data_IF_285903745635
#
_entry.id   IF_285903745635
#
_cell.length_a   1.000
_cell.length_b   1.000
_cell.length_c   1.000
_cell.angle_alpha   90.00
_cell.angle_beta   90.00
_cell.angle_gamma   90.00
#
_symmetry.space_group_name_H-M   'P 1'
#
loop_
_entity.id
_entity.type
_entity.pdbx_description
1 polymer ?
#
# COMPACT_ATOMS: atom_id res chain seq x y z
N UNK A 1 4.24 61.58 67.39
CA UNK A 1 3.46 61.63 66.34
C UNK A 1 3.57 61.25 65.07
N UNK A 2 3.09 59.56 64.78
CA UNK A 2 3.40 59.16 63.95
C UNK A 2 2.47 59.71 62.29
N UNK A 3 3.06 59.99 61.19
CA UNK A 3 2.34 60.38 60.14
C UNK A 3 2.06 59.26 59.58
N UNK A 4 0.77 58.37 59.01
CA UNK A 4 0.66 57.11 58.02
C UNK A 4 0.51 58.28 56.35
N UNK A 5 1.39 57.79 55.50
CA UNK A 5 1.53 58.02 54.02
C UNK A 5 0.52 56.95 53.44
N UNK A 6 -0.46 57.44 53.29
CA UNK A 6 -1.01 56.57 51.94
C UNK A 6 -0.45 56.66 50.55
N UNK A 7 0.25 55.40 50.59
CA UNK A 7 0.65 55.19 49.05
C UNK A 7 -0.76 54.63 48.24
N UNK A 8 -1.11 55.27 47.00
CA UNK A 8 -2.17 54.63 46.21
C UNK A 8 -1.54 54.06 45.40
N UNK A 9 -1.80 52.81 45.04
CA UNK A 9 -0.49 52.01 43.82
C UNK A 9 -1.86 52.52 43.17
N UNK A 10 -1.74 52.74 42.21
CA UNK A 10 -2.92 53.20 40.49
C UNK A 10 -2.33 51.76 39.27
N UNK A 11 -3.04 50.76 39.50
CA UNK A 11 -2.78 49.62 39.09
C UNK A 11 -2.84 50.16 37.63
N UNK A 12 -2.35 49.66 36.38
CA UNK A 12 -2.30 50.34 34.89
C UNK A 12 -3.20 48.70 34.41
N UNK A 13 -4.79 49.41 33.82
CA UNK A 13 -5.39 48.77 33.36
C UNK A 13 -4.55 48.10 32.06
N UNK A 14 -4.03 46.95 31.44
CA UNK A 14 -3.69 46.50 30.22
C UNK A 14 -4.85 46.41 29.20
N UNK A 15 -5.34 46.90 28.44
CA UNK A 15 -6.59 46.78 27.14
C UNK A 15 -5.70 46.20 26.11
N UNK A 16 -6.17 45.07 25.97
CA UNK A 16 -5.25 44.10 24.87
C UNK A 16 -6.59 44.29 23.22
N UNK A 17 -4.54 44.43 22.51
CA UNK A 17 -5.19 45.19 21.34
C UNK A 17 -6.17 44.07 20.67
N UNK A 18 -6.88 44.69 19.98
CA UNK A 18 -8.21 44.31 19.11
C UNK A 18 -7.87 43.15 18.24
N UNK A 19 -8.05 41.57 18.19
CA UNK A 19 -7.57 40.88 17.15
C UNK A 19 -8.44 41.27 15.84
N UNK A 20 -8.34 41.48 15.13
CA UNK A 20 -9.06 41.16 13.62
C UNK A 20 -9.22 40.23 12.77
N UNK A 21 -9.97 39.46 13.08
CA UNK A 21 -9.97 38.36 12.43
C UNK A 21 -9.66 38.32 10.34
N UNK A 22 -8.43 38.04 10.10
CA UNK A 22 -8.28 38.15 9.09
C UNK A 22 -9.11 37.09 8.21
N UNK A 23 -10.65 36.78 7.48
CA UNK A 23 -11.58 35.90 7.00
C UNK A 23 -10.75 36.40 5.27
N UNK A 24 -9.61 35.52 4.60
CA UNK A 24 -9.51 35.24 3.67
C UNK A 24 -10.17 33.74 3.28
N UNK A 25 -11.29 33.97 2.56
CA UNK A 25 -12.25 33.49 2.07
C UNK A 25 -11.87 33.06 0.58
N UNK A 26 -10.90 32.69 0.05
CA UNK A 26 -10.55 32.53 -1.52
C UNK A 26 -11.47 31.29 -2.36
N UNK A 27 -13.14 31.62 -2.50
CA UNK A 27 -13.70 30.83 -2.99
C UNK A 27 -13.02 30.74 -4.45
N UNK A 28 -12.75 29.70 -4.68
CA UNK A 28 -12.25 28.80 -6.11
C UNK A 28 -13.82 28.07 -6.69
N UNK A 29 -14.55 28.91 -6.88
CA UNK A 29 -15.51 28.53 -8.43
C UNK A 29 -14.93 28.02 -9.22
N UNK A 30 -14.46 26.66 -9.68
CA UNK A 30 -14.38 26.14 -10.88
C UNK A 30 -15.83 26.23 -11.76
N UNK A 31 -15.90 26.68 -12.60
CA UNK A 31 -16.71 26.84 -13.39
C UNK A 31 -17.29 25.08 -14.49
N UNK A 32 -18.00 24.71 -13.21
CA UNK A 32 -18.65 23.16 -14.10
C UNK A 32 -19.12 23.71 -15.66
N UNK A 33 -18.75 23.38 -16.63
CA UNK A 33 -18.94 23.63 -17.98
C UNK A 33 -20.73 23.07 -18.03
N UNK A 34 -21.34 24.17 -18.51
CA UNK A 34 -22.67 23.76 -19.03
C UNK A 34 -22.69 23.03 -20.61
N UNK A 35 -24.04 22.08 -20.40
CA UNK A 35 -23.87 20.97 -21.30
C UNK A 35 -23.90 21.52 -22.60
N UNK A 36 -24.23 23.03 -22.81
CA UNK A 36 -23.41 23.44 -24.08
C UNK A 36 -21.69 23.46 -24.37
N UNK A 37 -21.38 23.61 -23.37
CA UNK A 37 -19.96 24.12 -23.44
C UNK A 37 -19.22 22.22 -23.91
N UNK A 38 -19.73 21.93 -22.88
CA UNK A 38 -19.29 19.98 -22.79
C UNK A 38 -19.23 19.30 -24.35
N UNK A 39 -20.67 20.06 -25.37
CA UNK A 39 -21.01 19.67 -26.60
C UNK A 39 -20.05 19.86 -27.41
N UNK A 40 -19.39 21.54 -27.46
CA UNK A 40 -18.59 22.34 -28.14
C UNK A 40 -17.21 21.72 -27.97
N UNK A 41 -16.92 21.34 -27.17
CA UNK A 41 -15.92 20.42 -26.55
C UNK A 41 -15.74 19.03 -27.06
N UNK A 42 -16.97 18.41 -26.96
CA UNK A 42 -16.95 17.17 -28.14
C UNK A 42 -17.07 16.92 -29.28
N UNK A 43 -17.60 18.66 -30.10
CA UNK A 43 -17.18 18.48 -31.51
C UNK A 43 -16.15 19.01 -31.91
N UNK A 44 -14.87 20.12 -30.78
CA UNK A 44 -14.32 20.37 -31.03
C UNK A 44 -13.06 19.19 -30.99
N UNK A 45 -13.32 18.01 -30.68
CA UNK A 45 -12.20 16.86 -30.36
C UNK A 45 -13.08 15.61 -31.19
N UNK A 46 -12.83 15.53 -32.26
CA UNK A 46 -13.81 14.10 -32.72
C UNK A 46 -12.72 13.13 -32.16
N UNK A 47 -12.97 12.08 -31.82
CA UNK A 47 -11.99 10.90 -31.58
C UNK A 47 -11.78 10.29 -32.46
N UNK A 48 -10.78 10.50 -33.61
CA UNK A 48 -10.19 9.71 -34.66
C UNK A 48 -10.69 8.26 -34.00
N UNK A 49 -11.27 7.51 -34.36
CA UNK A 49 -10.82 6.52 -34.07
C UNK A 49 -9.48 5.50 -34.49
N UNK A 50 -8.49 5.39 -33.48
CA UNK A 50 -7.64 4.73 -33.74
C UNK A 50 -7.87 3.25 -33.89
N UNK A 51 -7.24 2.20 -34.69
CA UNK A 51 -7.61 1.33 -35.12
C UNK A 51 -6.56 0.61 -34.14
N UNK A 52 -7.07 -0.04 -33.32
CA UNK A 52 -6.46 -1.04 -31.88
C UNK A 52 -5.95 -2.26 -33.00
N UNK A 53 -4.54 -2.15 -33.42
CA UNK A 53 -3.74 -3.17 -33.84
C UNK A 53 -3.15 -4.13 -32.91
N UNK A 54 -4.55 -5.05 -32.18
CA UNK A 54 -4.31 -6.36 -31.34
C UNK A 54 -3.13 -7.36 -32.08
N UNK A 55 -1.64 -6.92 -31.56
CA UNK A 55 -0.90 -7.78 -31.97
C UNK A 55 -1.84 -9.66 -32.02
N UNK A 56 -1.89 -10.46 -32.45
CA UNK A 56 -2.23 -11.27 -32.62
C UNK A 56 -0.98 -12.29 -32.15
N UNK A 57 -0.83 -12.53 -31.34
CA UNK A 57 0.44 -13.70 -30.54
C UNK A 57 0.20 -15.16 -31.23
N UNK A 58 1.11 -14.94 -32.33
CA UNK A 58 1.10 -16.04 -33.04
C UNK A 58 2.02 -16.88 -32.29
N UNK A 59 1.37 -17.81 -31.35
CA UNK A 59 1.86 -19.53 -30.78
C UNK A 59 2.28 -20.38 -31.75
N UNK A 60 3.92 -20.03 -31.80
CA UNK A 60 4.58 -21.22 -32.75
C UNK A 60 4.64 -21.71 -31.26
N UNK A 61 4.12 -23.50 -31.72
CA UNK A 61 4.38 -24.23 -30.75
C UNK A 61 5.93 -25.08 -31.08
N UNK A 62 6.97 -24.38 -30.19
CA UNK A 62 8.18 -25.17 -29.94
C UNK A 62 8.25 -26.82 -29.85
N UNK A 63 8.08 -27.52 -30.73
CA UNK A 63 8.04 -28.94 -30.11
C UNK A 63 9.63 -29.29 -30.51
N UNK A 64 10.20 -28.90 -29.39
CA UNK A 64 11.65 -29.62 -29.41
C UNK A 64 11.54 -31.18 -28.97
N UNK A 65 11.53 -31.84 -29.74
CA UNK A 65 12.14 -33.38 -30.35
C UNK A 65 13.22 -33.26 -29.84
N UNK A 66 13.48 -33.98 -28.28
CA UNK A 66 14.89 -34.35 -27.84
C UNK A 66 15.19 -35.49 -28.24
N UNK A 67 15.34 -35.55 -29.15
CA UNK A 67 16.43 -37.04 -29.76
C UNK A 67 17.80 -37.63 -28.67
N UNK A 68 17.37 -38.23 -27.74
CA UNK A 68 18.18 -38.50 -27.26
C UNK A 68 18.75 -39.79 -27.55
N UNK A 69 19.89 -40.32 -27.54
CA UNK A 69 20.39 -41.56 -28.43
C UNK A 69 20.20 -42.58 -26.79
N UNK A 70 19.53 -42.89 -26.72
CA UNK A 70 19.74 -44.31 -26.01
C UNK A 70 20.54 -45.28 -25.86
N UNK A 71 21.59 -44.96 -25.75
CA UNK A 71 22.70 -46.37 -25.75
C UNK A 71 22.26 -47.21 -24.86
N UNK A 72 21.81 -48.39 -25.17
CA UNK A 72 21.84 -49.98 -24.79
C UNK A 72 22.80 -50.36 -23.95
N UNK A 73 23.56 -50.03 -23.47
CA UNK A 73 24.11 -50.76 -22.52
C UNK A 73 23.93 -51.25 -21.23
N UNK A 74 24.03 -52.79 -21.42
CA UNK A 74 23.31 -53.09 -19.99
C UNK A 74 24.65 -52.99 -18.72
N UNK A 75 23.88 -52.15 -18.30
CA UNK A 75 24.41 -52.00 -16.53
C UNK A 75 23.77 -50.67 -15.41
N UNK A 76 22.93 -50.56 -14.60
CA UNK A 76 22.77 -49.83 -13.46
C UNK A 76 22.77 -48.43 -13.56
N UNK A 77 21.90 -48.36 -13.72
CA UNK A 77 21.78 -46.30 -13.24
C UNK A 77 22.60 -45.38 -14.09
N UNK A 78 21.16 -44.88 -14.46
CA UNK A 78 20.96 -43.26 -15.52
C UNK A 78 21.35 -42.41 -14.27
N UNK A 79 22.56 -41.66 -14.57
CA UNK A 79 22.61 -40.67 -14.00
C UNK A 79 22.50 -39.45 -15.26
N UNK A 80 21.59 -38.53 -15.22
CA UNK A 80 21.36 -37.63 -16.06
C UNK A 80 22.31 -36.34 -15.29
N UNK A 81 23.52 -36.03 -15.89
CA UNK A 81 24.63 -35.71 -15.91
C UNK A 81 23.59 -33.90 -16.39
N UNK A 82 23.51 -32.79 -16.22
CA UNK A 82 22.95 -31.79 -16.39
C UNK A 82 24.45 -31.29 -17.54
N UNK A 83 24.14 -31.01 -18.73
CA UNK A 83 24.91 -30.39 -19.60
C UNK A 83 25.09 -28.78 -19.25
N UNK A 84 26.00 -28.37 -18.56
CA UNK A 84 26.37 -27.26 -18.59
C UNK A 84 26.70 -26.41 -20.30
N UNK A 85 25.73 -25.74 -20.13
CA UNK A 85 25.92 -24.59 -21.62
C UNK A 85 26.23 -23.42 -20.92
N UNK A 86 28.03 -23.56 -20.59
CA UNK A 86 28.53 -21.88 -20.42
C UNK A 86 28.04 -20.93 -21.84
N UNK A 87 27.45 -19.78 -21.26
CA UNK A 87 27.60 -18.69 -21.92
C UNK A 87 26.00 -18.27 -21.99
N UNK A 88 25.11 -17.94 -21.48
CA UNK A 88 24.29 -16.95 -21.84
C UNK A 88 23.56 -16.62 -20.39
N UNK A 89 23.73 -15.48 -20.06
CA UNK A 89 23.28 -14.43 -18.90
C UNK A 89 21.66 -13.97 -19.33
N UNK A 90 21.10 -15.37 -19.58
CA UNK A 90 19.37 -14.61 -20.03
C UNK A 90 18.90 -14.85 -18.32
N UNK A 91 18.62 -12.95 -18.34
CA UNK A 91 17.79 -13.14 -17.26
C UNK A 91 16.46 -13.36 -17.17
N UNK A 92 16.70 -14.75 -16.89
CA UNK A 92 15.15 -15.57 -17.03
C UNK A 92 14.28 -15.25 -15.88
N UNK A 93 13.14 -14.09 -15.92
CA UNK A 93 12.52 -14.19 -14.72
C UNK A 93 12.38 -15.42 -13.80
N UNK A 94 12.40 -15.55 -12.79
CA UNK A 94 12.41 -16.70 -12.11
C UNK A 94 10.61 -16.45 -11.45
N UNK A 95 9.96 -17.31 -12.69
CA UNK A 95 8.66 -17.98 -12.83
C UNK A 95 8.23 -18.27 -11.11
N UNK A 96 8.16 -17.92 -9.94
CA UNK A 96 7.80 -18.75 -8.97
C UNK A 96 6.18 -19.93 -9.27
N UNK A 97 6.53 -21.16 -9.43
CA UNK A 97 5.58 -21.68 -9.69
C UNK A 97 4.60 -21.99 -8.16
N UNK A 98 3.61 -21.23 -7.84
CA UNK A 98 2.73 -21.23 -7.20
C UNK A 98 1.84 -22.71 -7.34
N UNK A 99 1.84 -23.56 -6.75
CA UNK A 99 1.07 -24.70 -6.67
C UNK A 99 0.43 -24.99 -7.90
N UNK A 100 -0.43 -25.91 -8.00
CA UNK A 100 -1.30 -26.40 -8.90
C UNK A 100 -1.57 -24.94 -10.20
N UNK A 101 -1.25 -25.12 -11.12
CA UNK A 101 -0.77 -23.61 -12.49
C UNK A 101 -2.03 -22.48 -12.02
N UNK A 102 -1.83 -21.65 -11.23
CA UNK A 102 -2.80 -20.65 -11.29
C UNK A 102 -2.78 -19.95 -12.82
N UNK A 103 -3.84 -19.33 -13.16
CA UNK A 103 -4.44 -18.57 -14.49
C UNK A 103 -3.66 -17.43 -14.54
N UNK A 104 -3.10 -16.60 -13.32
CA UNK A 104 -2.37 -15.24 -13.41
C UNK A 104 -1.04 -15.84 -12.29
N UNK A 105 0.05 -14.91 -12.65
CA UNK A 105 0.68 -14.81 -11.49
C UNK A 105 1.12 -13.40 -11.06
N UNK A 106 2.02 -13.81 -9.43
CA UNK A 106 1.91 -12.17 -8.62
C UNK A 106 3.10 -11.55 -9.61
N UNK A 107 3.17 -10.96 -9.39
CA UNK A 107 3.80 -9.44 -9.76
C UNK A 107 5.19 -9.56 -9.50
N UNK A 108 6.63 -9.38 -10.06
CA UNK A 108 7.62 -9.21 -9.92
C UNK A 108 7.78 -8.46 -9.04
N UNK A 109 7.22 -7.14 -8.31
CA UNK A 109 7.70 -6.01 -7.31
C UNK A 109 7.17 -7.02 -6.02
N UNK A 110 6.39 -8.01 -5.94
CA UNK A 110 6.42 -8.38 -4.48
C UNK A 110 7.69 -9.75 -3.71
N UNK A 111 8.61 -9.81 -5.22
CA UNK A 111 9.81 -11.01 -4.86
C UNK A 111 9.32 -12.46 -4.96
N UNK A 112 10.46 -12.96 -4.20
CA UNK A 112 9.91 -14.63 -4.29
C UNK A 112 9.56 -15.26 -2.52
N UNK A 113 10.41 -14.43 -1.65
CA UNK A 113 10.01 -14.96 -0.22
C UNK A 113 8.75 -15.38 0.59
N UNK A 114 7.99 -14.71 0.20
CA UNK A 114 6.91 -14.99 0.89
C UNK A 114 6.17 -16.36 0.11
N UNK A 115 6.23 -16.87 -1.26
CA UNK A 115 6.25 -17.44 -1.92
C UNK A 115 6.62 -19.10 -1.60
N UNK A 116 7.82 -19.13 -1.07
CA UNK A 116 8.79 -19.82 -0.63
C UNK A 116 8.36 -20.52 0.98
N UNK A 117 7.77 -19.81 1.49
CA UNK A 117 6.75 -20.52 2.75
C UNK A 117 5.50 -21.21 2.01
N UNK A 118 5.40 -21.97 1.81
CA UNK A 118 4.40 -23.15 1.30
C UNK A 118 2.72 -22.76 2.13
N UNK A 119 2.86 -22.50 3.20
CA UNK A 119 1.79 -22.18 4.37
C UNK A 119 0.67 -20.94 4.26
N UNK A 120 1.89 -20.20 3.48
CA UNK A 120 1.77 -18.67 3.36
C UNK A 120 0.60 -18.72 1.99
N UNK A 121 1.58 -19.25 0.77
CA UNK A 121 1.45 -19.12 -0.44
C UNK A 121 0.19 -20.07 -0.61
N UNK A 122 -0.30 -21.28 -0.19
CA UNK A 122 -1.38 -21.92 -0.06
C UNK A 122 -2.69 -21.41 0.23
N UNK A 123 -2.65 -20.70 1.59
CA UNK A 123 -3.59 -19.71 2.15
C UNK A 123 -3.88 -18.79 1.72
N UNK A 124 -2.86 -18.15 0.75
CA UNK A 124 -3.24 -16.79 -0.12
C UNK A 124 -3.89 -16.81 -1.33
N UNK A 125 -3.43 -18.22 -1.75
CA UNK A 125 -4.15 -19.06 -3.33
C UNK A 125 -3.66 -18.39 -4.47
N UNK A 126 -4.73 -18.33 -5.15
CA UNK A 126 -3.90 -17.59 -6.68
C UNK A 126 -4.56 -16.55 -6.46
N UNK A 127 -3.62 -15.68 -8.03
CA UNK A 127 -3.95 -14.01 -8.09
C UNK A 127 -5.38 -14.12 -8.79
N UNK A 128 -6.25 -12.94 -8.86
CA UNK A 128 -7.45 -12.72 -9.19
C UNK A 128 -7.07 -11.79 -10.03
N UNK A 129 -6.48 -11.13 -9.89
CA UNK A 129 -6.52 -9.22 -10.49
C UNK A 129 -4.90 -9.50 -10.64
N UNK A 130 -4.56 -7.93 -11.89
CA UNK A 130 -3.45 -7.81 -12.28
C UNK A 130 -2.78 -6.78 -10.60
N UNK A 131 -1.64 -6.90 -10.28
CA UNK A 131 -1.20 -5.65 -9.76
C UNK A 131 -1.08 -4.66 -10.20
N UNK A 132 -1.88 -3.94 -8.88
CA UNK A 132 -2.12 -2.07 -9.00
C UNK A 132 -1.42 -1.23 -8.50
N UNK A 133 -0.19 -0.42 -9.45
CA UNK A 133 0.93 0.20 -8.80
C UNK A 133 -0.08 1.55 -8.08
N UNK A 134 0.12 2.13 -6.86
CA UNK A 134 -0.28 3.33 -6.33
C UNK A 134 0.32 3.93 -5.34
N UNK A 135 0.36 5.06 -5.73
CA UNK A 135 1.29 6.57 -4.41
C UNK A 135 0.06 6.83 -3.60
N UNK A 136 0.89 5.63 -2.73
CA UNK A 136 -0.07 5.85 -1.53
C UNK A 136 0.64 6.97 -0.46
N UNK A 137 0.23 6.82 1.40
CA UNK A 137 1.08 7.26 2.20
C UNK A 137 0.53 5.98 3.56
N UNK A 138 1.91 6.81 4.22
CA UNK A 138 2.53 5.50 5.02
C UNK A 138 2.63 6.40 6.36
N UNK A 139 2.30 5.65 7.49
CA UNK A 139 2.88 6.20 8.77
C UNK A 139 3.36 4.86 9.46
N UNK A 140 4.43 5.36 10.16
CA UNK A 140 5.06 3.91 11.02
C UNK A 140 4.96 4.19 12.73
N UNK A 141 4.43 3.16 13.23
CA UNK A 141 3.84 3.06 14.25
C UNK A 141 4.86 2.19 15.68
N UNK A 142 4.83 2.20 16.53
CA UNK A 142 5.76 1.51 17.25
C UNK A 142 5.83 0.12 17.79
N UNK A 143 4.35 -0.63 16.67
CA UNK A 143 4.47 -1.67 16.56
C UNK A 143 3.92 -2.05 15.62
N UNK A 144 3.99 -1.44 14.33
CA UNK A 144 3.48 -1.36 13.18
C UNK A 144 3.41 -0.43 12.07
N UNK A 145 2.92 -0.65 11.29
CA UNK A 145 2.68 0.46 10.13
C UNK A 145 1.28 0.65 9.35
N UNK A 146 0.75 1.59 8.74
CA UNK A 146 -0.58 2.03 8.47
C UNK A 146 -0.02 2.43 6.93
N UNK A 147 -0.96 2.17 5.74
CA UNK A 147 -0.90 2.13 4.64
C UNK A 147 -2.15 2.99 3.96
N UNK A 148 -2.00 4.00 3.54
CA UNK A 148 -3.30 4.18 2.80
C UNK A 148 -3.19 4.79 1.37
N UNK A 149 -4.21 3.98 0.87
CA UNK A 149 -4.14 4.26 -0.99
C UNK A 149 -5.36 6.03 -0.91
N UNK A 150 -4.57 6.06 -2.59
CA UNK A 150 -6.09 7.04 -3.02
C UNK A 150 -6.96 6.24 -3.43
N UNK A 151 -7.50 5.25 -3.47
CA UNK A 151 -8.95 4.66 -3.43
C UNK A 151 -9.35 4.88 -1.95
N UNK A 152 -9.19 5.47 -0.75
CA UNK A 152 -9.27 5.66 0.62
C UNK A 152 -8.97 4.19 1.26
N UNK A 153 -8.86 3.26 0.58
CA UNK A 153 -8.49 2.23 1.57
C UNK A 153 -7.58 2.06 2.79
N UNK A 154 -7.21 1.56 3.69
CA UNK A 154 -6.89 2.08 4.93
C UNK A 154 -6.17 0.52 5.71
N UNK A 155 -5.09 -0.22 5.33
CA UNK A 155 -3.88 -1.34 6.33
C UNK A 155 -3.76 -0.95 7.14
N UNK A 156 -3.70 -1.26 8.46
CA UNK A 156 -3.11 -1.11 9.95
C UNK A 156 -2.67 -2.40 9.58
N UNK A 157 -1.20 -2.59 9.79
CA UNK A 157 -0.63 -3.77 10.26
C UNK A 157 -0.02 -3.76 11.16
N UNK A 158 0.29 -4.93 11.91
CA UNK A 158 0.72 -5.44 13.11
C UNK A 158 1.77 -6.56 13.10
N UNK A 159 2.68 -6.36 12.43
CA UNK A 159 3.46 -8.03 12.45
C UNK A 159 3.51 -8.56 13.28
N UNK A 160 3.84 -8.01 14.83
CA UNK A 160 3.84 -8.96 16.17
C UNK A 160 2.70 -9.61 16.75
N UNK A 161 1.38 -9.09 16.13
CA UNK A 161 0.45 -9.68 16.42
C UNK A 161 0.05 -10.73 15.00
N UNK A 162 0.61 -10.20 14.04
CA UNK A 162 0.30 -11.85 12.58
C UNK A 162 -1.17 -11.10 12.78
N UNK A 163 -1.37 -9.60 12.59
CA UNK A 163 -3.02 -9.21 12.30
C UNK A 163 -2.46 -8.13 11.89
N UNK A 164 -3.62 -7.72 10.93
CA UNK A 164 -4.05 -6.48 10.30
C UNK A 164 -5.73 -5.97 10.69
N UNK A 165 -5.61 -4.74 10.22
CA UNK A 165 -6.94 -3.88 9.93
C UNK A 165 -7.49 -3.32 8.64
N UNK A 166 -8.53 -3.49 8.17
CA UNK A 166 -8.79 -3.02 6.88
C UNK A 166 -10.09 -1.57 7.03
N UNK A 167 -10.28 -0.90 6.42
CA UNK A 167 -11.03 0.12 6.57
C UNK A 167 -11.21 0.80 5.38
N UNK A 168 -12.18 1.19 4.95
CA UNK A 168 -12.54 2.06 3.53
C UNK A 168 -13.56 3.03 3.93
N UNK A 169 -13.23 4.57 3.68
CA UNK A 169 -13.49 6.07 4.38
C UNK A 169 -13.81 5.98 5.10
N UNK A 170 -12.77 5.64 6.03
CA UNK A 170 -12.69 5.49 7.44
C UNK A 170 -13.39 6.88 8.17
N UNK A 171 -14.46 6.33 8.56
CA UNK A 171 -15.58 7.59 9.67
C UNK A 171 -14.45 8.60 10.45
N UNK A 172 -15.13 10.12 10.28
CA UNK A 172 -14.07 10.60 11.22
C UNK A 172 -14.91 10.45 12.66
N UNK A 173 -13.39 10.70 13.26
CA UNK A 173 -13.43 10.09 14.55
C UNK A 173 -13.13 11.37 15.71
N UNK A 174 -14.10 11.57 16.63
CA UNK A 174 -14.24 12.58 17.54
C UNK A 174 -13.15 12.58 18.36
N UNK A 175 -12.15 13.74 17.95
CA UNK A 175 -10.95 13.83 18.67
C UNK A 175 -11.45 13.94 20.22
N UNK A 176 -10.82 12.83 20.76
CA UNK A 176 -10.63 12.85 22.63
C UNK A 176 -9.38 13.29 22.32
N UNK A 177 -9.08 14.15 24.08
CA UNK A 177 -7.68 14.44 24.24
C UNK A 177 -7.23 13.17 24.86
N UNK A 178 -5.58 13.05 24.19
CA UNK A 178 -5.16 11.79 23.96
C UNK A 178 -3.52 12.39 24.85
N UNK A 179 -3.31 11.96 25.50
CA UNK A 179 -1.61 12.50 26.10
C UNK A 179 -1.12 11.53 25.43
N UNK A 180 -0.19 12.13 24.65
CA UNK A 180 0.71 11.69 23.49
C UNK A 180 2.16 11.54 24.23
N UNK A 181 3.22 10.15 24.41
CA UNK A 181 4.04 10.10 25.14
C UNK A 181 5.63 11.38 24.25
N UNK A 182 6.41 11.85 24.94
CA UNK A 182 7.72 12.06 24.32
C UNK A 182 7.94 11.71 23.40
N UNK A 183 7.94 12.31 22.02
CA UNK A 183 8.80 11.93 20.71
C UNK A 183 7.94 11.07 19.91
N UNK A 184 6.54 10.99 20.43
CA UNK A 184 5.44 10.60 19.41
C UNK A 184 4.47 11.11 19.15
N UNK A 185 4.01 10.85 18.35
CA UNK A 185 2.82 11.59 17.47
C UNK A 185 1.22 10.39 17.67
N UNK A 186 0.22 11.43 17.69
CA UNK A 186 -1.01 10.61 17.81
C UNK A 186 -1.56 11.06 16.47
N UNK A 187 -1.98 9.42 15.26
CA UNK A 187 -2.47 9.63 13.94
C UNK A 187 -3.13 11.21 13.51
N UNK A 188 -3.04 11.51 13.07
CA UNK A 188 -4.62 12.71 12.42
C UNK A 188 -5.52 11.86 11.03
N UNK A 189 -6.70 12.37 10.76
CA UNK A 189 -7.12 12.70 9.33
C UNK A 189 -7.34 10.43 9.50
N UNK A 190 -7.86 10.02 8.15
CA UNK A 190 -7.74 8.85 8.04
C UNK A 190 -7.09 8.00 8.98
N UNK A 191 -5.60 7.77 9.12
CA UNK A 191 -4.99 7.18 10.08
C UNK A 191 -5.61 7.50 11.41
N UNK A 192 -6.13 8.80 12.21
CA UNK A 192 -6.41 8.87 12.97
C UNK A 192 -7.78 8.49 13.26
N UNK A 193 -8.70 8.36 12.23
CA UNK A 193 -9.76 7.72 12.36
C UNK A 193 -9.73 5.93 12.80
N UNK A 194 -9.13 5.33 12.05
CA UNK A 194 -8.68 3.72 12.05
C UNK A 194 -8.05 3.19 13.55
N UNK A 195 -6.80 4.31 13.41
CA UNK A 195 -6.60 4.01 14.85
C UNK A 195 -7.47 4.39 16.58
N UNK A 196 -8.67 5.65 15.82
CA UNK A 196 -9.17 5.97 17.62
C UNK A 196 -10.69 4.57 17.42
N UNK A 197 -10.91 4.63 16.39
CA UNK A 197 -11.86 3.91 15.54
C UNK A 197 -12.41 2.35 15.66
N UNK A 198 -11.28 1.37 15.28
CA UNK A 198 -11.39 0.33 15.26
C UNK A 198 -10.63 -0.50 15.96
N UNK A 199 -11.53 -1.57 16.93
CA UNK A 199 -11.03 -2.18 18.18
C UNK A 199 -9.68 -2.58 18.35
N UNK A 200 -9.06 -2.78 19.38
CA UNK A 200 -7.54 -3.10 19.13
C UNK A 200 -6.42 -2.57 18.54
N UNK A 201 -7.01 -1.62 17.51
CA UNK A 201 -5.57 -0.98 16.38
C UNK A 201 -4.49 -0.42 17.24
N UNK A 202 -5.40 0.45 17.61
CA UNK A 202 -4.34 1.23 19.09
C UNK A 202 -3.55 0.52 20.04
N UNK A 203 -4.23 -0.37 20.77
CA UNK A 203 -3.23 -1.29 21.47
C UNK A 203 -2.38 -2.09 20.60
N UNK A 204 -2.56 -2.29 19.49
CA UNK A 204 -1.54 -3.25 18.59
C UNK A 204 -0.56 -2.90 18.08
N UNK A 205 -0.71 -1.29 17.22
CA UNK A 205 0.20 -0.51 16.53
C UNK A 205 0.80 0.63 17.81
N UNK A 206 0.34 0.99 18.51
CA UNK A 206 1.17 2.38 19.94
C UNK A 206 0.63 2.96 19.23
N UNK A 207 1.75 4.16 19.85
CA UNK A 207 1.52 5.51 18.93
C UNK A 207 2.37 5.76 17.27
N UNK A 208 2.16 6.42 16.91
CA UNK A 208 3.28 7.21 15.64
C UNK A 208 4.52 7.39 15.88
N UNK A 209 5.62 6.66 15.79
CA UNK A 209 6.91 7.20 15.75
C UNK A 209 7.37 7.81 14.56
N UNK A 210 6.97 8.55 13.04
CA UNK A 210 7.15 8.97 12.29
C UNK A 210 5.47 10.21 11.65
N UNK A 211 6.12 10.88 11.01
CA UNK A 211 4.95 11.38 10.36
C UNK A 211 4.37 10.85 9.08
N UNK A 212 3.20 11.44 8.41
CA UNK A 212 2.61 10.66 7.42
C UNK A 212 3.67 10.96 6.37
N UNK A 213 3.98 10.37 5.37
CA UNK A 213 4.82 9.89 4.30
C UNK A 213 4.79 9.24 2.98
N UNK A 214 4.68 10.01 1.96
CA UNK A 214 3.98 9.70 0.75
C UNK A 214 5.24 7.98 0.41
N UNK A 215 4.52 7.63 -0.17
CA UNK A 215 5.34 6.32 -0.56
C UNK A 215 4.64 5.17 -1.88
N UNK A 216 5.16 5.02 -2.70
CA UNK A 216 4.86 3.88 -3.50
C UNK A 216 4.63 2.63 -3.23
N UNK A 217 3.09 2.42 -3.76
CA UNK A 217 2.81 0.93 -3.27
C UNK A 217 2.08 -0.18 -4.77
N UNK A 218 2.46 -1.03 -4.29
CA UNK A 218 1.86 -2.12 -5.60
C UNK A 218 1.17 -3.11 -4.76
N UNK A 219 -0.19 -3.25 -5.05
CA UNK A 219 -1.30 -4.26 -4.13
C UNK A 219 -1.98 -5.43 -5.44
N UNK A 220 -2.05 -6.29 -5.04
CA UNK A 220 -2.68 -7.51 -6.03
C UNK A 220 -3.58 -8.57 -5.10
N UNK A 221 -4.90 -8.47 -5.65
CA UNK A 221 -5.64 -9.40 -4.71
C UNK A 221 -5.40 -10.66 -5.41
N UNK A 222 -5.89 -11.84 -4.28
CA UNK A 222 -5.36 -13.32 -4.61
C UNK A 222 -6.65 -13.59 -4.05
N UNK A 223 -6.99 -14.96 -4.24
CA UNK A 223 -8.15 -15.72 -4.10
C UNK A 223 -8.54 -15.56 -1.99
N UNK A 224 -7.68 -15.44 -1.82
CA UNK A 224 -8.46 -15.55 -0.43
C UNK A 224 -7.11 -14.04 0.65
N UNK A 225 -7.01 -13.39 -0.03
CA UNK A 225 -6.14 -11.89 0.75
C UNK A 225 -5.78 -11.15 -0.57
N UNK A 226 -4.65 -10.41 -0.07
CA UNK A 226 -3.74 -9.47 -0.91
C UNK A 226 -2.16 -9.36 -0.45
N UNK A 227 -1.39 -9.36 -1.65
CA UNK A 227 -0.32 -8.36 -1.06
C UNK A 227 0.21 -7.28 -1.47
N UNK A 228 0.58 -6.63 -0.47
CA UNK A 228 0.91 -5.46 -0.07
C UNK A 228 2.24 -5.21 0.01
N UNK A 229 3.07 -4.35 -1.34
CA UNK A 229 4.40 -3.88 -1.28
C UNK A 229 4.50 -2.86 -1.25
N UNK A 230 5.66 -2.31 -0.24
CA UNK A 230 5.99 -1.39 0.32
C UNK A 230 7.27 -0.37 -0.40
N UNK A 231 7.29 0.32 -2.07
CA UNK A 231 8.30 0.31 -2.59
C UNK A 231 9.69 1.29 -1.69
N UNK A 232 8.97 2.11 -0.49
CA UNK A 232 10.03 2.82 -0.02
C UNK A 232 11.11 1.67 0.66
N UNK A 233 10.55 0.67 1.56
CA UNK A 233 11.19 0.01 2.38
C UNK A 233 11.39 -1.65 1.65
N UNK A 234 10.81 -1.60 0.31
CA UNK A 234 11.06 -2.80 0.32
C UNK A 234 10.06 -3.84 0.85
N UNK A 235 9.47 -3.89 1.61
CA UNK A 235 8.88 -4.84 2.74
C UNK A 235 7.62 -5.42 1.90
N UNK A 236 7.08 -7.06 1.73
CA UNK A 236 6.41 -7.12 1.25
C UNK A 236 5.31 -7.83 2.76
N UNK A 237 4.17 -7.90 2.61
CA UNK A 237 3.10 -8.28 3.12
C UNK A 237 1.88 -9.17 2.72
N UNK A 238 1.78 -10.10 3.25
CA UNK A 238 0.32 -11.14 2.84
C UNK A 238 -0.78 -10.65 3.41
N UNK A 239 -1.85 -10.06 3.58
CA UNK A 239 -2.80 -9.73 4.02
C UNK A 239 -3.70 -11.10 3.58
N UNK A 240 -4.43 -11.72 4.86
CA UNK A 240 -5.36 -12.74 4.37
C UNK A 240 -6.77 -12.48 4.53
N UNK A 241 -7.74 -12.55 4.10
CA UNK A 241 -9.39 -12.58 4.22
C UNK A 241 -9.76 -12.64 5.79
N UNK A 242 -8.95 -13.14 6.63
CA UNK A 242 -9.44 -13.57 7.83
C UNK A 242 -9.06 -12.72 8.62
N UNK A 243 -7.75 -11.84 8.47
CA UNK A 243 -7.38 -10.72 9.38
C UNK A 243 -6.02 -11.38 9.60
N UNK A 244 -5.48 -12.19 9.10
CA UNK A 244 -3.84 -12.46 9.47
C UNK A 244 -3.12 -11.67 8.66
N UNK A 245 -1.79 -10.91 9.05
CA UNK A 245 -0.93 -10.36 8.51
C UNK A 245 0.28 -11.41 8.45
N UNK A 246 0.83 -11.43 7.35
CA UNK A 246 2.40 -12.34 7.55
C UNK A 246 3.51 -11.53 6.61
N UNK A 247 4.69 -11.52 7.30
CA UNK A 247 5.67 -10.75 6.60
C UNK A 247 6.17 -10.03 8.03
N UNK A 248 7.04 -8.52 7.79
CA UNK A 248 7.82 -8.24 6.56
C UNK A 248 8.24 -9.38 5.92
N UNK A 249 8.75 -9.44 4.67
CA UNK A 249 9.00 -10.49 3.79
C UNK A 249 10.31 -9.32 2.80
#
# INVERSE_FOLDING_TARGET
>A
IVGCSNNTVTLATFTPPAVQPKILATVYVSPTPNAEQQQALAAANPATPTPLIIPTATVTPYIGVFLGEVDNGEDGGAVIAPALLAGATSNIPVTVALGPACPAQADVAFGTRWAENTEVSNALGCPIEGAANLQGTLQIFERGVMYYSPTGEIWAVSPSQSHFWYAVNAPPVQQGDIVVPEGMLAPSQGFGAVWRGLPGVQDALGFARSPEQGTKMVTQKFQNGLLLADGGSGQVFVLLSDGRAMGPY
#
